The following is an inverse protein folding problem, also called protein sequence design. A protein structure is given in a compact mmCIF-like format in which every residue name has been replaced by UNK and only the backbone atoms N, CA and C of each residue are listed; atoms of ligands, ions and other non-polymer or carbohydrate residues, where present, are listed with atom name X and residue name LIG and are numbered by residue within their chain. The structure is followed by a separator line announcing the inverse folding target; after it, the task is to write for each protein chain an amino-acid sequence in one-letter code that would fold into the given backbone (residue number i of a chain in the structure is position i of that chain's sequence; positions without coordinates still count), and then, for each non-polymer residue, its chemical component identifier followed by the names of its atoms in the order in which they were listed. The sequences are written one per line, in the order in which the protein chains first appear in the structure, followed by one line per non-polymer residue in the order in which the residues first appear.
data_IF_061545463216
#
_entry.id   IF_061545463216
#
_cell.length_a   1.000
_cell.length_b   1.000
_cell.length_c   1.000
_cell.angle_alpha   90.00
_cell.angle_beta   90.00
_cell.angle_gamma   90.00
#
_symmetry.space_group_name_H-M   'P 1'
#
loop_
_entity.id
_entity.type
_entity.pdbx_description
1 polymer ?
#
# COMPACT_ATOMS: atom_id res chain seq x y z
N UNK A 1 -29.79 -0.07 8.30
CA UNK A 1 -28.85 0.58 8.94
C UNK A 1 -27.96 0.36 9.97
N UNK A 2 -28.70 -0.27 11.28
CA UNK A 2 -28.52 -0.40 12.63
C UNK A 2 -27.37 -1.49 12.25
N UNK A 3 -27.48 -2.57 11.74
CA UNK A 3 -26.64 -3.81 11.68
C UNK A 3 -25.20 -3.64 10.75
N UNK A 4 -25.26 -2.60 10.25
CA UNK A 4 -24.21 -2.61 9.60
C UNK A 4 -23.37 -0.88 10.26
N UNK A 5 -24.10 -0.62 11.03
CA UNK A 5 -23.34 0.43 11.68
C UNK A 5 -22.69 0.30 13.00
N UNK A 6 -23.75 -0.81 13.86
CA UNK A 6 -23.36 -1.73 14.92
C UNK A 6 -21.97 -2.55 14.82
N UNK A 7 -21.75 -3.17 13.74
CA UNK A 7 -20.61 -3.68 13.04
C UNK A 7 -19.34 -2.47 12.65
N UNK A 8 -19.51 -2.35 12.62
CA UNK A 8 -18.03 -1.08 12.13
C UNK A 8 -18.32 -0.11 13.36
N UNK A 9 -18.71 0.04 14.05
CA UNK A 9 -18.43 0.81 15.81
C UNK A 9 -18.08 -0.79 16.54
N UNK A 10 -18.09 -1.52 16.27
CA UNK A 10 -17.21 -2.57 16.94
C UNK A 10 -15.99 -3.03 16.08
N UNK A 11 -15.60 -2.31 15.13
CA UNK A 11 -14.36 -2.40 14.42
C UNK A 11 -13.24 -1.10 14.91
N UNK A 12 -14.37 0.17 15.78
CA UNK A 12 -13.29 0.87 16.14
C UNK A 12 -13.98 2.10 15.60
N UNK A 13 -14.80 1.72 14.26
CA UNK A 13 -15.50 3.08 13.25
C UNK A 13 -16.36 4.04 13.85
N UNK A 14 -15.90 5.32 14.34
CA UNK A 14 -16.56 6.47 14.36
C UNK A 14 -18.38 6.52 13.90
N UNK A 15 -19.31 6.47 13.99
CA UNK A 15 -20.46 7.01 13.09
C UNK A 15 -20.28 8.19 11.67
N UNK A 16 -19.56 8.79 11.96
CA UNK A 16 -19.10 10.08 11.24
C UNK A 16 -18.01 10.01 10.07
N UNK A 17 -17.64 8.05 10.35
CA UNK A 17 -16.33 8.17 9.70
C UNK A 17 -17.53 7.30 8.73
N UNK A 18 -18.09 6.41 9.16
CA UNK A 18 -19.03 5.29 8.68
C UNK A 18 -19.88 5.92 7.21
N UNK A 19 -20.28 7.41 7.47
CA UNK A 19 -21.09 8.08 6.83
C UNK A 19 -20.07 8.51 5.73
N UNK A 20 -18.67 9.59 5.88
CA UNK A 20 -17.78 9.48 4.51
C UNK A 20 -17.46 8.34 3.57
N UNK A 21 -17.30 6.66 4.82
CA UNK A 21 -17.04 5.86 3.48
C UNK A 21 -18.22 5.03 3.04
N UNK A 22 -19.57 5.13 2.98
CA UNK A 22 -20.42 5.10 2.53
C UNK A 22 -20.22 6.28 1.27
N UNK A 23 -20.38 7.47 1.61
CA UNK A 23 -20.25 8.77 0.56
C UNK A 23 -18.85 8.17 -0.73
N UNK A 24 -17.54 7.90 -0.23
CA UNK A 24 -16.61 7.14 -1.05
C UNK A 24 -16.62 5.97 -1.60
N UNK A 25 -17.42 4.81 -0.79
CA UNK A 25 -17.82 4.04 -1.50
C UNK A 25 -19.52 3.69 -1.66
N UNK A 26 -20.61 3.53 -1.92
CA UNK A 26 -21.87 3.33 -1.96
C UNK A 26 -22.58 1.85 -1.95
N UNK A 27 -21.31 1.74 -2.68
CA UNK A 27 -21.23 -0.28 -2.41
C UNK A 27 -21.86 -0.41 -1.34
N UNK A 28 -20.71 -0.10 -0.22
CA UNK A 28 -20.53 -0.62 1.19
C UNK A 28 -21.58 -1.27 1.65
N UNK A 29 -22.98 -0.71 1.51
CA UNK A 29 -23.86 -0.75 1.93
C UNK A 29 -24.71 -2.07 1.43
N UNK A 30 -24.40 -2.39 0.53
CA UNK A 30 -24.85 -3.84 -0.20
C UNK A 30 -24.09 -5.19 -0.57
N UNK A 31 -23.20 -4.84 0.90
CA UNK A 31 -22.24 -6.08 1.09
C UNK A 31 -23.03 -6.99 2.31
N UNK A 32 -22.83 -8.07 2.14
CA UNK A 32 -23.30 -8.86 2.99
C UNK A 32 -22.27 -8.88 4.42
N UNK A 33 -22.53 -8.49 5.47
CA UNK A 33 -22.07 -8.74 7.04
C UNK A 33 -21.08 -9.66 6.67
N UNK A 34 -22.47 -11.05 7.05
CA UNK A 34 -21.38 -12.98 7.45
C UNK A 34 -20.58 -12.97 5.95
N UNK A 35 -20.84 -13.06 4.74
CA UNK A 35 -20.28 -13.37 3.49
C UNK A 35 -19.02 -12.81 2.82
N UNK A 36 -19.07 -11.54 3.39
CA UNK A 36 -18.29 -10.33 2.52
C UNK A 36 -17.14 -9.32 4.20
N UNK A 37 -18.04 -9.00 4.25
CA UNK A 37 -17.29 -7.73 5.72
C UNK A 37 -16.15 -9.07 6.50
N UNK A 38 -17.35 -9.63 6.92
CA UNK A 38 -16.35 -10.65 8.32
C UNK A 38 -15.01 -11.40 7.76
N UNK A 39 -15.00 -11.71 6.44
CA UNK A 39 -13.94 -12.24 5.72
C UNK A 39 -13.22 -11.65 5.80
N UNK A 40 -13.33 -10.24 5.28
CA UNK A 40 -12.14 -9.25 5.15
C UNK A 40 -11.72 -8.45 6.34
N UNK A 41 -12.39 -8.57 7.15
CA UNK A 41 -11.65 -8.63 8.65
C UNK A 41 -11.27 -9.47 9.24
N UNK A 42 -11.26 -10.83 9.14
CA UNK A 42 -11.02 -12.10 9.70
C UNK A 42 -9.47 -12.28 8.53
N UNK A 43 -9.53 -11.64 7.59
CA UNK A 43 -8.14 -11.87 6.66
C UNK A 43 -7.32 -10.53 7.74
N UNK A 44 -7.46 -9.46 7.90
CA UNK A 44 -7.41 -8.28 8.01
C UNK A 44 -6.57 -8.89 9.46
N UNK A 45 -7.55 -9.61 10.53
CA UNK A 45 -6.47 -9.97 11.56
C UNK A 45 -5.91 -11.18 11.60
N UNK A 46 -5.46 -11.74 10.47
CA UNK A 46 -4.94 -12.97 10.36
C UNK A 46 -3.52 -12.24 9.81
N UNK A 47 -3.21 -10.96 9.71
CA UNK A 47 -2.29 -10.01 9.61
C UNK A 47 -1.65 -9.42 10.51
N UNK A 48 -2.45 -10.09 11.86
CA UNK A 48 -2.36 -9.12 13.45
C UNK A 48 -2.79 -7.54 13.36
N UNK A 49 -3.58 -7.40 12.61
CA UNK A 49 -4.11 -6.08 12.69
C UNK A 49 -5.53 -6.11 13.57
N UNK A 50 -5.50 -6.93 14.70
CA UNK A 50 -6.72 -7.08 15.37
C UNK A 50 -6.55 -6.08 17.07
N UNK A 51 -5.85 -5.66 16.93
CA UNK A 51 -5.64 -4.64 18.15
C UNK A 51 -5.96 -3.36 17.83
N UNK A 52 -6.63 -2.67 19.43
CA UNK A 52 -6.71 -1.08 19.16
C UNK A 52 -7.39 -0.26 17.34
N UNK A 53 -8.31 -1.24 17.30
CA UNK A 53 -9.18 -0.27 16.20
C UNK A 53 -8.29 -0.80 14.52
N UNK A 54 -7.34 -1.08 14.89
CA UNK A 54 -6.45 -1.02 13.51
C UNK A 54 -7.10 -1.41 12.28
N UNK A 55 -8.39 -2.40 12.25
CA UNK A 55 -8.84 -3.22 11.04
C UNK A 55 -10.08 -1.82 10.93
N UNK A 56 -10.41 -0.91 11.59
CA UNK A 56 -11.39 0.06 11.45
C UNK A 56 -10.62 1.31 10.33
N UNK A 57 -8.92 1.67 11.44
CA UNK A 57 -8.25 2.58 10.50
C UNK A 57 -8.55 2.40 9.10
N UNK A 58 -7.81 0.93 9.26
CA UNK A 58 -7.65 0.49 7.38
C UNK A 58 -9.11 0.67 6.33
N UNK A 59 -10.08 0.38 7.09
CA UNK A 59 -10.93 0.56 6.61
C UNK A 59 -11.67 1.67 6.09
N UNK A 60 -11.77 2.71 7.18
CA UNK A 60 -11.79 4.05 6.94
C UNK A 60 -10.87 4.90 6.19
N UNK A 61 -9.64 4.58 6.23
CA UNK A 61 -8.59 5.03 5.04
C UNK A 61 -8.76 4.59 3.77
N UNK A 62 -9.31 3.51 3.17
CA UNK A 62 -9.67 2.53 2.22
C UNK A 62 -10.72 1.86 2.57
N UNK A 63 -11.78 2.57 1.95
CA UNK A 63 -12.87 1.78 1.96
C UNK A 63 -13.24 0.95 0.37
N UNK A 64 -12.72 0.84 -0.19
CA UNK A 64 -12.56 -0.23 -1.35
C UNK A 64 -11.74 -1.59 -1.33
N UNK A 65 -11.45 -1.30 -0.26
CA UNK A 65 -10.84 -2.35 -0.14
C UNK A 65 -11.96 -3.92 0.18
N UNK A 66 -12.76 -3.56 1.04
CA UNK A 66 -13.89 -4.60 1.27
C UNK A 66 -14.98 -4.94 -0.06
N UNK A 67 -14.65 -3.85 -1.35
CA UNK A 67 -14.97 -4.93 -2.50
C UNK A 67 -14.39 -6.11 -3.23
N UNK A 68 -12.91 -6.00 -2.50
CA UNK A 68 -11.96 -7.53 -3.23
C UNK A 68 -11.96 -8.63 -2.81
N UNK A 69 -11.79 -9.72 -3.42
CA UNK A 69 -11.42 -10.97 -3.13
C UNK A 69 -10.51 -11.44 -2.29
N UNK A 70 -10.51 -11.70 -0.80
CA UNK A 70 -9.52 -12.30 -0.16
C UNK A 70 -8.40 -13.04 -1.05
N UNK A 71 -9.08 -14.36 -1.58
CA UNK A 71 -8.65 -15.09 -1.92
C UNK A 71 -8.08 -14.87 -3.25
N UNK A 72 -8.62 -14.70 -3.99
CA UNK A 72 -7.77 -13.57 -5.51
C UNK A 72 -7.04 -12.43 -6.01
N UNK A 73 -7.47 -11.51 -5.08
CA UNK A 73 -6.59 -10.65 -4.37
C UNK A 73 -6.17 -10.09 -3.14
N UNK A 74 -6.38 -10.14 -2.20
CA UNK A 74 -5.54 -9.46 -1.01
C UNK A 74 -4.46 -10.34 -0.18
N UNK A 75 -4.71 -11.71 -0.43
CA UNK A 75 -4.28 -12.94 0.12
C UNK A 75 -2.62 -13.09 -0.55
N UNK A 76 -3.15 -13.59 -2.57
CA UNK A 76 -2.08 -13.23 -3.24
C UNK A 76 -0.85 -12.14 -3.11
N UNK A 77 -1.30 -10.54 -2.72
CA UNK A 77 -0.95 -9.61 -2.76
C UNK A 77 0.01 -9.47 -1.77
N UNK A 78 -0.54 -9.96 -0.10
CA UNK A 78 0.25 -9.85 1.14
C UNK A 78 0.93 -11.28 1.28
N UNK A 79 0.75 -12.40 0.14
CA UNK A 79 1.86 -13.53 0.26
C UNK A 79 2.61 -12.93 -0.39
N UNK A 80 3.08 -12.42 -1.87
CA UNK A 80 4.03 -11.54 -2.58
C UNK A 80 4.72 -10.80 -1.68
N UNK A 81 4.37 -9.65 -0.87
CA UNK A 81 5.10 -8.63 -0.64
C UNK A 81 6.05 -9.69 0.94
N UNK A 82 5.70 -10.73 1.06
CA UNK A 82 5.87 -11.55 2.28
C UNK A 82 7.09 -12.29 1.36
N UNK A 83 6.93 -13.24 0.60
CA UNK A 83 7.49 -14.26 0.16
C UNK A 83 8.90 -13.89 -0.67
N UNK A 84 8.40 -12.85 -1.85
CA UNK A 84 9.04 -12.62 -2.76
C UNK A 84 9.35 -10.83 -2.70
N UNK A 85 8.99 -10.24 -1.72
CA UNK A 85 9.57 -8.60 -1.74
C UNK A 85 10.17 -9.02 -0.38
N UNK A 86 10.15 -9.99 0.72
CA UNK A 86 10.86 -10.50 1.93
C UNK A 86 10.71 -9.24 3.10
N UNK A 87 9.07 -8.72 3.01
CA UNK A 87 8.67 -8.38 4.38
C UNK A 87 8.57 -8.82 5.76
N UNK A 88 8.74 -8.44 6.23
CA UNK A 88 8.34 -8.66 7.41
C UNK A 88 6.94 -8.64 8.19
N UNK A 89 6.06 -9.33 9.27
CA UNK A 89 5.01 -9.11 9.52
C UNK A 89 4.35 -8.06 9.59
N UNK A 90 5.81 -7.29 10.73
CA UNK A 90 5.50 -6.02 11.54
C UNK A 90 5.73 -4.92 9.98
N UNK A 91 6.32 -5.10 8.61
CA UNK A 91 6.27 -4.89 7.63
C UNK A 91 4.78 -4.76 6.82
N UNK A 92 4.34 -5.86 6.56
CA UNK A 92 3.25 -6.01 6.32
C UNK A 92 2.24 -5.47 7.02
N UNK A 93 1.99 -5.28 8.37
CA UNK A 93 0.96 -4.69 9.08
C UNK A 93 1.08 -2.94 8.72
N UNK A 94 2.56 -2.47 8.66
CA UNK A 94 2.69 -0.99 8.57
C UNK A 94 1.92 -0.56 6.72
N UNK A 95 2.38 -1.64 5.99
CA UNK A 95 1.88 -1.64 4.41
C UNK A 95 0.52 -1.00 4.90
N UNK A 96 -0.08 -1.84 5.34
CA UNK A 96 -1.73 -2.11 4.59
C UNK A 96 -2.19 -0.93 5.87
N UNK A 97 -2.34 -0.78 6.99
CA UNK A 97 -2.27 0.73 8.25
C UNK A 97 -2.26 1.44 6.84
N UNK A 98 -1.22 1.74 6.66
CA UNK A 98 -0.46 3.25 6.18
C UNK A 98 -0.98 3.13 4.49
N UNK A 99 -1.43 2.07 3.25
CA UNK A 99 -0.99 2.64 2.08
C UNK A 99 -2.34 1.04 1.77
N UNK A 100 -3.31 0.80 2.40
CA UNK A 100 -4.52 -0.14 2.54
C UNK A 100 -4.37 -0.86 0.67
N UNK A 101 -4.53 0.36 -0.08
CA UNK A 101 -4.87 0.33 -1.91
C UNK A 101 -4.13 -0.20 -2.00
N UNK A 102 -2.42 -0.46 -2.00
CA UNK A 102 -1.57 -1.59 -2.17
C UNK A 102 -2.07 -3.01 -2.28
N UNK A 103 -2.55 -3.33 -1.24
CA UNK A 103 -3.25 -4.84 -1.07
C UNK A 103 -3.94 -5.21 -2.06
N UNK A 104 -4.73 -4.06 -2.62
CA UNK A 104 -5.81 -3.96 -3.37
C UNK A 104 -5.48 -3.77 -5.35
N UNK A 105 -4.20 -4.05 -5.30
CA UNK A 105 -3.42 -4.03 -6.74
C UNK A 105 -2.79 -5.21 -7.26
N UNK A 106 -3.12 -5.76 -8.50
CA UNK A 106 -2.79 -6.96 -9.03
C UNK A 106 -1.47 -7.69 -9.07
N UNK A 107 -0.57 -8.48 -8.41
CA UNK A 107 0.40 -9.24 -8.22
C UNK A 107 1.10 -9.11 -9.45
N UNK A 108 0.62 -10.37 -10.75
CA UNK A 108 0.87 -9.99 -11.96
C UNK A 108 0.95 -8.70 -12.81
N UNK A 109 -0.14 -8.40 -12.69
CA UNK A 109 -0.20 -7.02 -13.60
C UNK A 109 0.30 -5.52 -13.06
N UNK A 110 0.66 -5.37 -11.24
CA UNK A 110 1.25 -4.61 -11.39
C UNK A 110 2.18 -4.33 -10.44
N UNK A 111 2.33 -5.30 -9.24
CA UNK A 111 3.53 -5.15 -8.08
C UNK A 111 4.61 -5.76 -8.67
N UNK A 112 4.60 -6.95 -9.62
CA UNK A 112 5.66 -7.92 -10.26
C UNK A 112 6.56 -6.91 -11.36
N UNK A 113 5.58 -6.96 -12.04
CA UNK A 113 6.39 -5.96 -13.18
C UNK A 113 7.30 -4.42 -12.43
N UNK A 114 6.66 -3.88 -11.74
CA UNK A 114 7.59 -2.67 -10.52
C UNK A 114 8.19 -3.24 -10.10
N UNK A 115 8.85 -4.63 -9.58
CA UNK A 115 9.15 -5.12 -8.22
C UNK A 115 10.78 -5.83 -9.85
N UNK A 116 10.19 -6.41 -10.38
CA UNK A 116 11.53 -6.76 -11.76
C UNK A 116 12.03 -5.50 -12.41
N UNK A 117 11.17 -4.58 -12.26
CA UNK A 117 11.66 -3.11 -12.64
C UNK A 117 12.87 -2.45 -11.81
N UNK A 118 12.72 -2.75 -10.41
CA UNK A 118 13.64 -2.15 -10.03
C UNK A 118 14.76 -3.01 -9.68
N UNK A 119 14.60 -4.20 -9.71
CA UNK A 119 15.92 -5.09 -9.84
C UNK A 119 16.87 -4.50 -10.95
N UNK A 120 15.88 -4.72 -11.96
CA UNK A 120 16.80 -4.45 -13.53
C UNK A 120 17.70 -3.61 -13.20
N UNK A 121 16.55 -2.05 -12.62
CA UNK A 121 17.74 -1.24 -11.66
C UNK A 121 19.19 -1.18 -11.45
N UNK A 122 18.90 -2.27 -10.49
CA UNK A 122 20.29 -2.85 -10.15
C UNK A 122 19.94 -2.91 -8.34
N UNK A 123 18.62 -2.53 -7.67
CA UNK A 123 18.31 -2.90 -6.46
C UNK A 123 18.27 -4.34 -6.20
N UNK A 124 18.96 -4.54 -4.73
CA UNK A 124 18.65 -5.82 -4.06
C UNK A 124 16.81 -5.85 -3.36
N UNK A 125 16.89 -7.33 -3.21
CA UNK A 125 15.65 -7.86 -3.13
C UNK A 125 15.63 -7.19 -1.27
N UNK A 126 16.44 -7.19 -0.78
CA UNK A 126 16.73 -6.35 0.91
C UNK A 126 16.46 -4.74 0.62
N UNK A 127 17.27 -4.51 -0.31
CA UNK A 127 16.88 -2.81 -0.62
C UNK A 127 15.70 -2.73 -1.10
N UNK A 128 14.87 -3.19 -1.86
CA UNK A 128 13.77 -3.15 -2.55
C UNK A 128 12.82 -3.21 -1.21
N UNK A 129 12.92 -4.28 -0.34
CA UNK A 129 12.30 -4.58 1.24
C UNK A 129 11.74 -3.30 2.11
N UNK A 130 13.03 -2.37 1.96
CA UNK A 130 13.51 -1.71 2.96
C UNK A 130 12.76 -0.25 2.17
N UNK A 131 12.77 -0.11 0.78
CA UNK A 131 12.06 1.35 0.25
C UNK A 131 10.28 0.95 0.06
N UNK A 132 10.00 -0.27 0.01
CA UNK A 132 8.60 -0.94 0.45
C UNK A 132 8.05 -0.88 1.55
N UNK A 133 8.80 -0.52 2.75
CA UNK A 133 8.20 -0.01 4.09
C UNK A 133 8.44 1.21 3.95
N UNK A 134 9.45 1.84 3.43
CA UNK A 134 9.34 3.37 3.65
C UNK A 134 8.25 3.79 2.86
N UNK A 135 8.38 3.82 1.62
CA UNK A 135 7.16 4.11 0.67
C UNK A 135 6.88 2.73 0.06
N UNK A 136 5.51 2.25 0.34
CA UNK A 136 4.91 1.05 -0.25
C UNK A 136 4.37 1.34 -1.61
N UNK A 137 3.96 2.54 -1.74
CA UNK A 137 3.74 2.80 -3.31
C UNK A 137 4.51 2.56 -4.21
N UNK A 138 5.52 2.65 -4.23
CA UNK A 138 6.94 2.58 -5.02
C UNK A 138 6.19 1.22 -5.87
N UNK A 139 5.45 0.46 -5.52
CA UNK A 139 5.07 -1.20 -5.97
C UNK A 139 4.29 -1.11 -6.91
N UNK A 140 3.68 0.29 -7.07
CA UNK A 140 2.00 0.35 -7.57
C UNK A 140 1.99 1.67 -8.47
N UNK A 141 3.25 2.47 -8.39
CA UNK A 141 3.28 3.66 -9.34
C UNK A 141 3.59 3.08 -10.80
N UNK A 142 3.57 4.25 -12.02
CA UNK A 142 3.52 3.89 -13.16
C UNK A 142 5.00 4.13 -13.50
N UNK A 143 5.99 2.77 -14.15
CA UNK A 143 6.95 2.63 -14.28
C UNK A 143 7.72 4.02 -15.33
N UNK A 144 7.02 3.75 -16.41
CA UNK A 144 7.06 5.06 -17.16
C UNK A 144 6.93 5.80 -17.04
N UNK A 145 5.95 6.80 -16.30
CA UNK A 145 5.77 8.52 -16.06
C UNK A 145 6.03 8.35 -14.46
N UNK A 146 6.72 7.72 -13.68
CA UNK A 146 7.23 8.27 -12.28
C UNK A 146 8.17 7.59 -11.53
N UNK A 147 8.47 6.04 -11.82
CA UNK A 147 9.65 5.25 -11.55
C UNK A 147 11.14 5.65 -12.10
N UNK A 148 11.28 5.47 -13.84
CA UNK A 148 11.82 5.75 -14.35
C UNK A 148 12.35 6.78 -14.72
N UNK A 149 11.52 7.90 -14.33
CA UNK A 149 12.17 8.96 -14.90
C UNK A 149 12.91 9.39 -13.32
N UNK A 150 12.87 9.15 -12.15
CA UNK A 150 12.90 9.57 -10.83
C UNK A 150 14.60 9.08 -10.82
N UNK A 151 14.13 7.66 -11.11
CA UNK A 151 15.67 6.81 -11.06
C UNK A 151 16.87 7.19 -11.49
N UNK A 152 16.73 7.46 -13.04
CA UNK A 152 17.09 8.18 -14.04
C UNK A 152 17.60 9.70 -13.21
N UNK A 153 16.87 10.16 -13.01
CA UNK A 153 17.20 11.25 -12.35
C UNK A 153 18.52 11.46 -11.25
N UNK A 154 18.14 10.92 -10.11
CA UNK A 154 18.54 10.60 -8.97
C UNK A 154 20.19 9.87 -9.50
N UNK A 155 20.06 8.79 -9.93
CA UNK A 155 21.29 8.01 -10.24
C UNK A 155 22.26 8.49 -11.86
N UNK A 156 21.20 8.89 -12.32
CA UNK A 156 22.34 9.44 -13.33
C UNK A 156 22.84 11.40 -13.25
N UNK A 157 21.44 11.87 -13.21
CA UNK A 157 21.70 13.34 -13.19
C UNK A 157 22.34 13.63 -11.77
N UNK A 158 22.10 12.99 -10.33
CA UNK A 158 22.59 13.95 -8.99
C UNK A 158 23.75 12.53 -9.05
N UNK A 159 24.30 11.69 -9.68
CA UNK A 159 25.31 10.88 -9.38
C UNK A 159 24.82 10.08 -8.41
N UNK A 160 23.70 9.84 -7.66
CA UNK A 160 23.38 9.02 -6.55
C UNK A 160 23.58 7.43 -6.97
N UNK A 161 24.42 6.79 -5.69
CA UNK A 161 24.68 5.29 -5.44
C UNK A 161 23.71 4.69 -5.69
N UNK A 162 23.31 3.54 -6.22
CA UNK A 162 22.42 2.97 -5.38
C UNK A 162 21.51 2.46 -4.20
N UNK A 163 22.60 2.15 -3.35
CA UNK A 163 22.48 1.99 -1.59
C UNK A 163 21.95 3.35 -1.14
N UNK A 164 22.38 4.50 -1.85
CA UNK A 164 22.42 5.77 -0.75
C UNK A 164 20.62 5.99 -1.23
N UNK A 165 20.03 5.73 -2.73
CA UNK A 165 18.49 6.17 -3.13
C UNK A 165 17.66 5.13 -2.51
N UNK A 166 18.34 3.83 -2.04
CA UNK A 166 17.56 2.85 -1.19
C UNK A 166 16.97 2.96 0.03
N UNK A 167 18.21 3.77 0.59
CA UNK A 167 18.51 3.87 2.42
C UNK A 167 17.87 5.43 2.80
N UNK A 168 17.59 6.24 1.38
CA UNK A 168 16.30 7.14 1.50
C UNK A 168 15.10 7.24 0.94
N UNK A 169 13.81 6.58 1.17
CA UNK A 169 12.64 6.52 0.94
C UNK A 169 12.22 7.66 0.47
N UNK A 170 12.59 8.72 0.88
CA UNK A 170 12.16 10.39 1.00
C UNK A 170 12.27 11.19 -0.67
N UNK A 171 12.99 10.69 -1.26
CA UNK A 171 12.94 10.75 -2.95
C UNK A 171 12.22 10.29 -3.79
N UNK A 172 11.21 9.54 -2.97
CA UNK A 172 10.11 8.68 -3.50
C UNK A 172 8.61 9.37 -3.06
N UNK A 173 8.68 10.01 -1.91
CA UNK A 173 7.36 10.86 -1.31
C UNK A 173 7.38 11.99 -1.95
N UNK A 174 8.34 12.72 -2.23
CA UNK A 174 8.20 14.22 -3.17
C UNK A 174 7.96 14.17 -4.60
N UNK A 175 7.59 14.87 -5.37
CA UNK A 175 7.48 15.61 -6.82
C UNK A 175 8.46 15.39 -7.06
N UNK A 176 8.93 14.79 -8.36
CA UNK A 176 10.01 15.04 -8.78
C UNK A 176 10.46 16.66 -9.16
N UNK A 177 9.69 16.68 -10.04
CA UNK A 177 9.99 18.26 -10.84
C UNK A 177 9.85 19.09 -9.82
N UNK A 178 8.80 19.18 -8.71
CA UNK A 178 8.40 20.63 -7.75
C UNK A 178 9.44 20.45 -6.53
N UNK A 179 10.32 19.47 -6.13
CA UNK A 179 10.73 19.23 -5.07
C UNK A 179 12.16 18.90 -5.29
N UNK A 180 12.21 17.62 -5.78
CA UNK A 180 13.65 16.98 -6.40
C UNK A 180 14.92 17.69 -7.35
N UNK A 181 13.93 18.13 -8.13
CA UNK A 181 14.57 18.30 -9.02
C UNK A 181 15.05 20.05 -9.28
N UNK A 182 14.00 21.34 -8.84
CA UNK A 182 14.11 22.28 -8.34
C UNK A 182 14.90 22.10 -6.99
N UNK A 183 15.59 21.45 -6.21
CA UNK A 183 16.15 22.29 -5.17
C UNK A 183 17.59 21.49 -5.68
N UNK A 184 17.96 20.40 -6.28
CA UNK A 184 18.87 20.19 -7.06
C UNK A 184 19.69 21.13 -7.88
N UNK A 185 18.79 22.24 -8.58
CA UNK A 185 19.43 23.40 -9.46
C UNK A 185 19.63 24.14 -9.04
N UNK A 186 19.57 24.65 -7.14
CA UNK A 186 19.58 25.51 -6.63
C UNK A 186 20.95 25.56 -5.81
N UNK A 187 21.96 24.10 -5.68
CA UNK A 187 23.07 24.16 -5.31
C UNK A 187 23.89 23.61 -6.45
#
# INVERSE_FOLDING_TARGET
LCPLLAFFQALGVPETQLGKMILFNPRLISYSIDTKLAVIVSFLASLGLDQDGMIGKVLVKHPFLMGYSVDKRLRPTTEFLKSSVGLTEDGIQSVVMNFPQLVCRDVNKILKPNYDYLRECGFGDAQIATMVTGYPPILIKSIKNSLQPRIRFLVQVMGRGIDEVASYPEFFHHGLKKKVESRYKLV
#
